data_IF_932781632229
#
_entry.id   IF_932781632229
#
_cell.length_a   1.000
_cell.length_b   1.000
_cell.length_c   1.000
_cell.angle_alpha   90.00
_cell.angle_beta   90.00
_cell.angle_gamma   90.00
#
_symmetry.space_group_name_H-M   'P 1'
#
loop_
_entity.id
_entity.type
_entity.pdbx_description
1 polymer ?
#
# COMPACT_ATOMS: atom_id res chain seq x y z
N UNK A 1 -13.51 -13.15 11.40
CA UNK A 1 -12.75 -13.63 10.99
C UNK A 1 -11.22 -12.99 10.49
N UNK A 2 -10.25 -12.89 11.27
CA UNK A 2 -9.07 -12.51 10.93
C UNK A 2 -8.33 -13.25 10.32
N UNK A 3 -8.73 -13.67 8.78
CA UNK A 3 -7.74 -14.07 7.75
C UNK A 3 -6.13 -14.21 7.99
N UNK A 4 -4.85 -14.68 8.80
CA UNK A 4 -3.72 -14.52 9.25
C UNK A 4 -3.62 -14.59 7.17
N UNK A 5 -2.96 -14.08 6.67
CA UNK A 5 -2.01 -14.61 5.00
C UNK A 5 -1.00 -15.24 5.71
N UNK A 6 -1.03 -16.09 5.05
CA UNK A 6 -0.32 -17.56 4.74
C UNK A 6 1.21 -16.77 4.37
N UNK A 7 2.46 -16.94 5.04
CA UNK A 7 3.91 -16.54 4.75
C UNK A 7 3.94 -16.84 3.70
N UNK A 8 4.68 -15.81 2.71
CA UNK A 8 5.19 -15.64 1.40
C UNK A 8 6.42 -16.15 1.33
N UNK A 9 6.82 -18.07 1.17
CA UNK A 9 8.37 -18.55 1.19
C UNK A 9 9.24 -17.75 0.09
N UNK A 10 8.97 -16.81 -0.61
CA UNK A 10 9.60 -16.54 -1.48
C UNK A 10 10.15 -14.72 -0.95
N UNK A 11 9.48 -14.28 0.14
CA UNK A 11 9.93 -12.96 0.56
C UNK A 11 10.58 -13.52 1.97
N UNK A 12 11.82 -12.81 1.83
CA UNK A 12 12.92 -12.58 3.00
C UNK A 12 12.11 -12.84 4.41
N UNK A 13 12.23 -13.53 5.19
CA UNK A 13 11.58 -13.49 6.57
C UNK A 13 11.36 -11.99 7.43
N UNK A 14 12.34 -11.60 7.05
CA UNK A 14 12.27 -9.87 7.76
C UNK A 14 11.44 -8.82 7.34
N UNK A 15 11.19 -9.10 5.39
CA UNK A 15 10.73 -8.18 5.06
C UNK A 15 8.61 -8.44 4.74
N UNK A 16 8.88 -9.84 5.04
CA UNK A 16 7.46 -10.91 5.27
C UNK A 16 6.88 -10.33 6.52
N UNK A 17 7.78 -10.54 7.70
CA UNK A 17 7.21 -9.71 9.51
C UNK A 17 6.92 -8.23 9.06
N UNK A 18 7.71 -7.81 8.89
CA UNK A 18 7.06 -5.90 8.57
C UNK A 18 5.64 -6.25 7.70
N UNK A 19 5.70 -6.97 6.57
CA UNK A 19 4.38 -6.61 6.24
C UNK A 19 3.27 -7.15 6.73
N UNK A 20 3.68 -8.60 7.19
CA UNK A 20 2.22 -8.70 8.44
C UNK A 20 2.56 -8.09 9.60
N UNK A 21 2.98 -7.46 9.84
CA UNK A 21 3.06 -6.87 11.03
C UNK A 21 1.83 -5.28 10.83
N UNK A 22 2.64 -4.66 9.70
CA UNK A 22 1.38 -3.37 8.61
C UNK A 22 0.33 -3.64 8.78
N UNK A 23 0.02 -4.97 7.87
CA UNK A 23 -1.49 -5.70 7.35
C UNK A 23 -2.24 -6.03 8.64
N UNK A 24 -1.66 -6.43 9.52
CA UNK A 24 -2.35 -6.55 11.19
C UNK A 24 -3.03 -5.28 11.66
N UNK A 25 -1.94 -4.11 11.56
CA UNK A 25 -2.37 -2.70 12.19
C UNK A 25 -3.60 -2.25 11.09
N UNK A 26 -3.41 -2.11 10.14
CA UNK A 26 -4.51 -2.01 8.80
C UNK A 26 -5.78 -2.81 9.68
N UNK A 27 -5.56 -4.03 9.46
CA UNK A 27 -7.02 -4.63 10.21
C UNK A 27 -7.42 -4.64 11.35
N UNK A 28 -6.78 -3.73 12.33
CA UNK A 28 -7.13 -3.51 13.62
C UNK A 28 -7.87 -1.90 13.48
N UNK A 29 -8.14 -1.55 12.53
CA UNK A 29 -8.38 -0.22 12.56
C UNK A 29 -9.87 -0.52 11.70
N UNK A 30 -10.66 0.42 12.58
CA UNK A 30 -12.27 0.56 12.15
C UNK A 30 -12.43 1.25 11.30
N UNK A 31 -13.95 1.71 9.84
CA UNK A 31 -13.72 1.98 9.09
C UNK A 31 -13.77 3.37 8.83
N UNK A 32 -13.61 4.08 9.65
CA UNK A 32 -13.62 5.45 9.46
C UNK A 32 -11.93 5.83 9.51
N UNK A 33 -11.11 5.31 10.85
CA UNK A 33 -9.77 5.45 10.79
C UNK A 33 -9.23 4.47 9.76
N UNK A 34 -9.33 3.65 8.92
CA UNK A 34 -8.84 3.24 7.57
C UNK A 34 -9.15 4.14 6.59
N UNK A 35 -10.19 4.68 5.68
CA UNK A 35 -10.51 5.71 5.33
C UNK A 35 -9.73 7.12 5.34
N UNK A 36 -9.42 7.37 6.56
CA UNK A 36 -8.56 8.28 6.65
C UNK A 36 -7.07 8.17 6.26
N UNK A 37 -6.68 6.73 7.21
CA UNK A 37 -5.31 6.26 6.59
C UNK A 37 -5.26 6.27 4.76
N UNK A 38 -6.04 5.43 4.04
CA UNK A 38 -6.00 5.72 3.01
C UNK A 38 -6.15 6.57 2.30
N UNK A 39 -6.67 7.94 2.48
CA UNK A 39 -6.69 9.35 2.46
C UNK A 39 -5.22 10.19 2.50
N UNK A 40 -4.85 9.59 3.50
CA UNK A 40 -3.72 10.56 4.08
C UNK A 40 -2.33 9.34 3.24
N UNK A 41 -2.28 8.13 3.11
CA UNK A 41 -1.18 7.60 2.04
C UNK A 41 -1.58 8.04 0.32
N UNK A 42 -2.89 8.28 -0.11
CA UNK A 42 -2.71 8.79 -1.06
C UNK A 42 -2.06 10.43 -1.12
N UNK A 43 -2.12 11.00 -0.36
CA UNK A 43 -1.91 12.27 -0.20
C UNK A 43 -0.14 12.30 -0.44
N UNK A 44 0.28 11.26 0.74
CA UNK A 44 1.98 11.40 0.69
C UNK A 44 2.10 10.53 -0.27
N UNK A 45 1.72 9.57 -0.98
CA UNK A 45 1.97 9.04 -2.32
C UNK A 45 2.37 10.08 -3.55
N UNK A 46 1.32 11.00 -3.67
CA UNK A 46 1.23 12.34 -4.48
C UNK A 46 2.37 13.31 -4.11
N UNK A 47 2.66 13.32 -3.05
CA UNK A 47 3.77 14.38 -2.83
C UNK A 47 4.89 13.52 -3.02
N UNK A 48 4.99 12.36 -2.47
CA UNK A 48 6.49 11.53 -3.22
C UNK A 48 6.58 11.45 -4.61
N UNK A 49 5.30 11.22 -5.28
CA UNK A 49 5.77 11.17 -6.86
C UNK A 49 6.23 12.56 -7.55
N UNK A 50 5.11 13.17 -6.96
CA UNK A 50 5.65 14.26 -7.90
C UNK A 50 6.73 15.41 -7.55
N UNK A 51 7.29 15.01 -6.52
CA UNK A 51 7.56 16.49 -5.97
C UNK A 51 9.18 15.94 -5.32
N UNK A 52 9.63 14.56 -4.84
CA UNK A 52 10.43 13.82 -4.22
C UNK A 52 10.83 12.65 -4.99
N UNK A 53 10.65 12.24 -5.84
CA UNK A 53 10.92 10.94 -6.68
C UNK A 53 11.20 11.39 -8.40
N UNK A 54 12.42 11.13 -8.98
CA UNK A 54 12.89 11.20 -10.01
C UNK A 54 12.38 9.86 -10.61
N UNK A 55 10.86 9.38 -11.42
CA UNK A 55 10.96 8.09 -11.84
C UNK A 55 11.76 7.71 -13.17
N UNK A 56 12.42 6.64 -12.71
CA UNK A 56 12.86 6.09 -13.87
C UNK A 56 12.92 4.50 -14.42
N UNK A 57 11.20 4.79 -14.40
CA UNK A 57 10.49 3.56 -14.94
C UNK A 57 10.40 4.04 -16.53
N UNK A 58 10.67 2.81 -17.28
CA UNK A 58 10.53 3.06 -18.59
C UNK A 58 8.65 2.43 -18.24
N UNK A 59 7.94 2.61 -18.81
CA UNK A 59 6.27 2.61 -18.55
C UNK A 59 5.77 1.31 -18.50
N UNK A 60 6.66 -0.09 -17.84
CA UNK A 60 6.34 -1.24 -17.94
C UNK A 60 5.46 -1.95 -16.62
N UNK A 61 5.10 -0.95 -15.95
CA UNK A 61 4.71 -1.53 -14.45
C UNK A 61 3.14 -1.10 -14.90
N UNK A 62 1.96 -2.04 -15.47
CA UNK A 62 0.42 -1.89 -15.35
C UNK A 62 -0.03 -1.50 -13.86
N UNK A 63 -0.36 -0.29 -13.53
CA UNK A 63 -1.03 0.58 -11.77
C UNK A 63 -2.62 -0.89 -12.20
N UNK A 64 -2.85 -1.18 -10.72
CA UNK A 64 -3.96 -1.96 -10.23
C UNK A 64 -4.28 -1.25 -10.70
N UNK A 65 -5.98 -1.45 -11.32
CA UNK A 65 -6.60 -0.75 -11.91
C UNK A 65 -7.80 0.23 -10.93
N UNK A 66 -7.96 -0.20 -10.42
CA UNK A 66 -8.82 -0.04 -8.78
C UNK A 66 -7.76 1.37 -8.41
N UNK A 67 -6.83 1.27 -7.83
CA UNK A 67 -5.74 2.42 -7.78
C UNK A 67 -5.88 3.39 -8.78
N UNK A 68 -5.36 3.29 -9.80
CA UNK A 68 -5.59 4.02 -10.70
C UNK A 68 -6.62 4.95 -11.01
N UNK A 69 -8.06 4.55 -10.74
CA UNK A 69 -9.13 5.00 -10.64
C UNK A 69 -9.58 5.68 -9.90
N UNK A 70 -8.79 5.45 -8.57
CA UNK A 70 -8.77 6.03 -7.10
C UNK A 70 -8.41 7.39 -7.02
N UNK A 71 -6.89 7.29 -8.27
CA UNK A 71 -6.10 8.31 -8.15
C UNK A 71 -6.18 9.56 -9.22
N UNK A 72 -7.08 8.91 -10.20
CA UNK A 72 -7.47 9.41 -11.37
C UNK A 72 -8.58 10.41 -11.04
N UNK A 73 -9.36 10.99 -9.38
CA UNK A 73 -10.75 11.56 -8.90
C UNK A 73 -10.23 12.80 -8.38
#
# INVERSE_FOLDING_TARGET
>A
MTTIDAARPWVPAELESAIQQRAAAYRALDSDALEQEVIGLLARHEQYMDRECLSLYACTNVLNPRAARLLAS
#
